data_IF_028728502318
#
_entry.id   IF_028728502318
#
_cell.length_a   1.000
_cell.length_b   1.000
_cell.length_c   1.000
_cell.angle_alpha   90.00
_cell.angle_beta   90.00
_cell.angle_gamma   90.00
#
_symmetry.space_group_name_H-M   'P 1'
#
loop_
_entity.id
_entity.type
_entity.pdbx_description
1 polymer ?
#
# COMPACT_ATOMS: atom_id res chain seq x y z
N UNK A 1 2.23 22.54 6.04
CA UNK A 1 2.46 23.96 5.62
C UNK A 1 3.56 24.41 4.89
N UNK A 2 4.43 24.20 5.17
CA UNK A 2 6.33 23.99 4.89
C UNK A 2 6.66 23.30 3.34
N UNK A 3 5.86 21.82 3.90
CA UNK A 3 6.03 21.23 2.42
C UNK A 3 4.87 21.33 1.46
N UNK A 4 3.52 21.37 1.76
CA UNK A 4 2.81 21.70 0.96
C UNK A 4 3.23 23.49 -0.03
N UNK A 5 3.73 24.04 0.51
CA UNK A 5 4.45 25.10 -0.30
C UNK A 5 5.49 24.94 -1.06
N UNK A 6 6.78 24.29 -0.63
CA UNK A 6 7.62 23.98 -1.50
C UNK A 6 7.18 22.83 -3.21
N UNK A 7 5.80 22.16 -2.62
CA UNK A 7 5.41 21.29 -3.76
C UNK A 7 4.70 22.29 -4.43
N UNK A 8 3.61 23.45 -4.02
CA UNK A 8 2.83 24.64 -4.65
C UNK A 8 4.06 25.32 -5.47
N UNK A 9 5.09 25.87 -5.45
CA UNK A 9 5.86 26.23 -6.07
C UNK A 9 6.90 25.66 -7.07
N UNK A 10 6.81 24.06 -7.11
CA UNK A 10 6.59 23.68 -8.28
C UNK A 10 6.65 23.20 -9.51
N UNK A 11 6.59 22.85 -10.76
CA UNK A 11 5.78 22.94 -11.76
C UNK A 11 5.20 21.57 -11.69
N UNK A 12 6.08 19.86 -10.99
CA UNK A 12 5.67 18.40 -11.07
C UNK A 12 5.29 18.20 -9.75
N UNK A 13 4.76 19.48 -8.64
CA UNK A 13 4.73 19.32 -7.47
C UNK A 13 3.12 18.84 -7.43
N UNK A 14 2.63 18.40 -8.09
CA UNK A 14 1.14 17.61 -8.20
C UNK A 14 1.45 16.66 -8.49
N UNK A 15 2.29 15.94 -9.44
CA UNK A 15 2.70 14.84 -9.90
C UNK A 15 3.71 14.08 -8.85
N UNK A 16 4.99 14.87 -7.92
CA UNK A 16 5.43 14.20 -7.06
C UNK A 16 4.80 13.65 -5.89
N UNK A 17 3.47 14.40 -5.42
CA UNK A 17 2.68 14.49 -4.38
C UNK A 17 2.00 13.07 -4.53
N UNK A 18 1.42 13.06 -6.17
CA UNK A 18 1.11 11.72 -6.71
C UNK A 18 1.78 10.10 -6.65
N UNK A 19 2.88 10.57 -6.87
CA UNK A 19 4.18 9.41 -6.85
C UNK A 19 4.18 8.80 -5.51
N UNK A 20 4.37 10.01 -4.34
CA UNK A 20 4.90 9.85 -2.96
C UNK A 20 3.91 8.72 -2.31
N UNK A 21 2.33 9.40 -2.84
CA UNK A 21 1.17 8.63 -2.37
C UNK A 21 1.07 7.33 -2.44
N UNK A 22 1.71 7.10 -4.60
CA UNK A 22 1.64 5.90 -4.97
C UNK A 22 2.18 4.86 -3.96
N UNK A 23 3.92 5.30 -3.82
CA UNK A 23 4.92 4.97 -3.31
C UNK A 23 4.46 4.07 -1.58
N UNK A 24 3.78 5.18 -1.48
CA UNK A 24 3.17 4.77 0.92
C UNK A 24 2.30 3.57 0.35
N UNK A 25 1.23 3.29 -0.32
CA UNK A 25 0.21 2.37 -0.85
C UNK A 25 0.96 0.72 -1.15
N UNK A 26 2.24 1.13 -1.96
CA UNK A 26 3.12 0.08 -2.82
C UNK A 26 3.84 -0.73 -0.92
N UNK A 27 4.07 0.35 -0.67
CA UNK A 27 4.85 -0.29 0.62
C UNK A 27 3.81 -0.58 1.72
N UNK A 28 2.98 -0.27 1.74
CA UNK A 28 1.86 -0.81 3.01
C UNK A 28 1.60 -2.61 1.89
N UNK A 29 1.13 -2.48 0.93
CA UNK A 29 1.09 -4.14 0.36
C UNK A 29 2.30 -5.02 0.80
N UNK A 30 3.74 -4.14 0.54
CA UNK A 30 4.66 -5.02 0.46
C UNK A 30 4.93 -5.45 2.34
N UNK A 31 4.24 -4.46 3.00
CA UNK A 31 4.34 -5.09 4.68
C UNK A 31 3.12 -5.84 4.76
N UNK A 32 1.75 -5.24 4.46
CA UNK A 32 1.06 -6.30 4.35
C UNK A 32 1.20 -8.12 4.31
N UNK A 33 1.80 -8.22 2.93
CA UNK A 33 1.86 -9.45 2.52
C UNK A 33 3.39 -10.23 2.99
N UNK A 34 4.04 -9.23 3.48
CA UNK A 34 5.54 -10.28 4.95
C UNK A 34 4.73 -10.50 5.56
N UNK A 35 4.05 -9.77 6.81
CA UNK A 35 2.92 -10.12 7.85
C UNK A 35 2.21 -11.14 7.70
N UNK A 36 1.40 -11.47 6.35
CA UNK A 36 0.83 -12.24 6.15
C UNK A 36 1.28 -13.64 5.80
N UNK A 37 2.85 -13.91 5.49
CA UNK A 37 3.53 -14.99 5.15
C UNK A 37 3.67 -15.38 6.31
N UNK A 38 4.12 -14.49 7.43
CA UNK A 38 5.10 -14.71 8.51
C UNK A 38 3.26 -15.22 9.66
N UNK A 39 2.53 -15.01 9.37
CA UNK A 39 1.24 -15.39 10.23
C UNK A 39 1.19 -17.38 9.44
N UNK A 40 1.34 -17.17 8.25
CA UNK A 40 0.78 -18.47 7.66
C UNK A 40 2.50 -19.42 7.93
N UNK A 41 3.37 -18.91 8.31
CA UNK A 41 4.61 -20.23 8.82
C UNK A 41 4.37 -20.31 10.09
N UNK A 42 3.64 -19.31 11.42
CA UNK A 42 3.58 -19.59 12.38
C UNK A 42 2.15 -20.75 12.77
N UNK A 43 1.34 -20.44 12.32
CA UNK A 43 0.06 -21.44 11.53
C UNK A 43 0.54 -22.94 11.00
N UNK A 44 1.65 -22.72 10.23
CA UNK A 44 2.43 -24.51 10.03
C UNK A 44 2.66 -24.90 10.84
N UNK A 45 3.62 -24.18 11.44
CA UNK A 45 4.80 -24.34 12.88
C UNK A 45 3.52 -25.03 13.94
N UNK A 46 2.70 -24.46 14.37
CA UNK A 46 1.75 -24.91 14.94
C UNK A 46 0.78 -25.98 15.11
N UNK A 47 0.78 -26.12 13.59
CA UNK A 47 0.00 -27.79 13.02
C UNK A 47 0.97 -28.63 13.27
N UNK A 48 2.19 -28.61 12.94
CA UNK A 48 2.85 -29.53 12.67
C UNK A 48 3.52 -29.81 14.71
N UNK A 49 3.79 -28.73 15.25
CA UNK A 49 3.92 -28.85 17.06
C UNK A 49 2.68 -29.77 17.56
N UNK A 50 1.64 -29.72 16.98
CA UNK A 50 0.03 -30.44 17.46
C UNK A 50 0.43 -31.47 17.60
N UNK A 51 0.36 -32.16 15.92
CA UNK A 51 0.75 -33.40 15.50
C UNK A 51 1.95 -34.25 16.01
N UNK A 52 2.93 -33.18 16.28
CA UNK A 52 4.04 -34.16 16.62
C UNK A 52 3.83 -34.60 18.10
N UNK A 53 2.92 -33.70 19.03
CA UNK A 53 2.78 -34.13 20.30
C UNK A 53 1.88 -35.06 20.45
N UNK A 54 0.45 -34.99 19.40
CA UNK A 54 -0.28 -35.93 19.39
C UNK A 54 0.46 -37.25 19.09
N UNK A 55 1.30 -37.73 18.25
CA UNK A 55 1.57 -38.29 17.71
C UNK A 55 2.07 -39.12 19.20
N UNK A 56 3.39 -38.17 19.58
CA UNK A 56 4.30 -38.73 20.86
C UNK A 56 3.35 -39.21 22.29
N UNK A 57 2.31 -38.28 22.30
CA UNK A 57 1.08 -38.74 23.61
C UNK A 57 1.38 -40.27 22.91
N UNK A 58 0.49 -40.68 22.24
CA UNK A 58 -0.20 -42.00 22.01
C UNK A 58 1.49 -43.28 21.86
N UNK A 59 2.50 -42.68 21.77
CA UNK A 59 4.00 -43.24 21.61
C UNK A 59 3.99 -44.06 23.24
N UNK A 60 3.86 -42.52 23.92
CA UNK A 60 4.54 -42.96 25.47
C UNK A 60 4.36 -43.44 26.27
N UNK A 61 2.12 -43.12 26.10
CA UNK A 61 1.13 -43.73 26.57
C UNK A 61 0.89 -45.57 26.84
N UNK A 62 1.64 -46.62 27.24
CA UNK A 62 2.49 -47.55 27.02
C UNK A 62 2.46 -47.98 28.10
N UNK A 63 2.51 -49.28 28.97
CA UNK A 63 2.79 -49.99 30.24
C UNK A 63 4.21 -49.28 30.58
N UNK A 64 5.01 -49.57 31.53
CA UNK A 64 6.02 -49.46 32.00
C UNK A 64 6.97 -48.54 31.30
N UNK A 65 6.87 -47.37 30.49
CA UNK A 65 6.96 -46.13 30.37
C UNK A 65 7.63 -44.98 30.94
N UNK A 66 9.42 -45.27 31.24
CA UNK A 66 10.10 -43.93 32.01
C UNK A 66 9.39 -42.90 31.78
N UNK A 67 9.80 -41.73 32.85
CA UNK A 67 9.73 -40.70 32.94
C UNK A 67 8.45 -40.02 32.40
N UNK A 68 7.36 -40.75 31.82
CA UNK A 68 6.37 -40.44 30.67
C UNK A 68 5.76 -38.89 31.03
N UNK A 69 5.66 -38.52 33.20
CA UNK A 69 4.99 -37.44 33.31
C UNK A 69 5.65 -36.77 33.04
N UNK A 70 7.25 -36.50 32.77
CA UNK A 70 7.88 -35.83 32.35
C UNK A 70 7.74 -35.03 31.48
N UNK A 71 7.77 -35.89 29.92
CA UNK A 71 7.38 -35.84 28.53
C UNK A 71 6.12 -35.55 28.74
N UNK A 72 5.33 -35.78 29.27
CA UNK A 72 4.35 -35.20 29.10
C UNK A 72 3.89 -33.63 29.55
N UNK A 73 4.31 -33.11 30.82
CA UNK A 73 4.21 -31.95 31.29
C UNK A 73 5.48 -31.08 30.01
N UNK A 74 6.22 -31.50 29.12
CA UNK A 74 6.98 -30.77 28.18
C UNK A 74 6.10 -30.68 27.23
N UNK A 75 5.46 -31.99 26.74
CA UNK A 75 4.10 -31.34 25.37
C UNK A 75 3.41 -30.53 25.80
N UNK A 76 2.86 -30.53 26.92
CA UNK A 76 1.60 -29.39 27.63
C UNK A 76 2.41 -28.08 27.33
N UNK A 77 3.62 -27.89 27.84
CA UNK A 77 4.23 -26.74 27.75
C UNK A 77 4.28 -26.06 26.23
N UNK A 78 4.92 -27.32 25.45
CA UNK A 78 4.86 -26.58 23.61
C UNK A 78 3.48 -26.26 23.11
N UNK A 79 2.60 -27.00 23.84
CA UNK A 79 1.11 -26.95 22.61
C UNK A 79 0.64 -25.33 23.46
N UNK A 80 1.32 -25.32 24.78
CA UNK A 80 0.74 -23.78 25.50
C UNK A 80 1.53 -22.61 24.56
N UNK A 81 2.89 -23.12 24.68
CA UNK A 81 3.84 -22.16 23.85
C UNK A 81 3.42 -21.72 22.23
N UNK A 82 2.97 -22.67 21.39
CA UNK A 82 2.31 -22.31 20.60
C UNK A 82 0.85 -21.61 20.24
N UNK A 83 0.20 -22.34 21.20
CA UNK A 83 -1.09 -21.32 21.62
C UNK A 83 -0.90 -19.92 21.52
N UNK A 84 -0.40 -19.35 22.76
CA UNK A 84 0.47 -17.82 22.85
C UNK A 84 0.71 -17.25 21.90
N UNK A 85 1.83 -17.90 20.79
CA UNK A 85 2.18 -17.86 19.56
C UNK A 85 0.92 -17.58 18.61
N UNK A 86 0.03 -18.24 18.44
CA UNK A 86 -1.14 -17.67 17.60
C UNK A 86 -1.95 -16.87 18.07
N UNK A 87 -2.70 -16.48 19.45
CA UNK A 87 -2.75 -15.59 19.95
C UNK A 87 -2.47 -14.05 19.39
N UNK A 88 -0.67 -13.93 19.28
CA UNK A 88 0.38 -12.71 19.33
C UNK A 88 0.05 -13.23 17.85
N UNK A 89 -0.15 -13.98 16.64
CA UNK A 89 0.17 -13.78 15.61
C UNK A 89 -1.96 -13.07 15.02
N UNK A 90 -2.84 -13.49 15.88
CA UNK A 90 -4.12 -13.36 15.74
C UNK A 90 -4.26 -11.76 15.61
N UNK A 91 -3.68 -11.09 16.37
CA UNK A 91 -3.26 -9.57 17.21
C UNK A 91 -2.33 -8.77 16.16
N UNK A 92 -1.41 -9.70 15.16
CA UNK A 92 -0.63 -8.77 14.18
C UNK A 92 -1.61 -9.09 12.92
N UNK A 93 -2.47 -10.28 12.66
CA UNK A 93 -3.68 -9.79 11.53
C UNK A 93 -4.58 -8.70 11.94
N UNK A 94 -5.25 -8.32 13.08
CA UNK A 94 -5.85 -7.56 13.22
C UNK A 94 -5.34 -5.84 13.21
N UNK A 95 -4.15 -5.98 13.83
CA UNK A 95 -3.67 -4.60 13.64
C UNK A 95 -2.53 -4.33 12.95
N UNK A 96 -2.25 -5.07 11.72
CA UNK A 96 -1.15 -4.95 10.95
C UNK A 96 -1.84 -5.34 9.52
N UNK A 97 -2.74 -6.15 8.73
CA UNK A 97 -3.33 -7.00 8.06
C UNK A 97 -4.25 -6.04 7.30
N UNK A 98 -5.49 -6.58 8.57
CA UNK A 98 -6.91 -5.90 8.74
C UNK A 98 -6.73 -4.00 8.91
N UNK A 99 -6.34 -3.50 9.72
CA UNK A 99 -6.25 -1.99 9.97
C UNK A 99 -5.37 -0.97 9.10
N UNK A 100 -4.32 -2.28 8.57
CA UNK A 100 -3.41 -1.10 7.38
C UNK A 100 -3.91 -1.26 6.14
N UNK A 101 -4.82 -2.49 5.65
CA UNK A 101 -5.02 -2.38 4.88
C UNK A 101 -6.09 -1.40 4.32
N UNK A 102 -7.08 -1.51 5.15
CA UNK A 102 -8.36 -0.31 5.12
C UNK A 102 -7.74 1.00 5.42
N UNK A 103 -6.93 1.53 6.18
CA UNK A 103 -6.16 2.79 5.93
C UNK A 103 -5.83 3.12 4.43
N UNK A 104 -4.83 1.85 3.80
CA UNK A 104 -4.59 2.12 2.66
C UNK A 104 -5.11 2.05 1.55
N UNK A 105 -6.69 1.69 2.07
CA UNK A 105 -7.79 1.61 0.65
C UNK A 105 -8.37 2.73 0.58
N UNK A 106 -8.60 3.52 2.08
CA UNK A 106 -9.29 4.73 1.85
C UNK A 106 -8.29 6.01 1.62
N UNK A 107 -6.88 5.84 1.29
CA UNK A 107 -6.04 6.61 1.07
C UNK A 107 -6.00 6.40 -0.61
N UNK A 108 -6.06 4.98 -0.86
CA UNK A 108 -6.17 4.62 -2.41
C UNK A 108 -6.86 5.65 -3.39
N UNK A 109 -8.37 5.01 -2.52
CA UNK A 109 -9.63 6.43 -2.99
C UNK A 109 -9.67 7.52 -2.86
N UNK A 110 -9.26 8.13 -2.06
CA UNK A 110 -9.05 9.30 -2.06
C UNK A 110 -7.99 10.41 -3.41
N UNK A 111 -7.01 9.46 -3.49
CA UNK A 111 -6.07 9.66 -4.02
C UNK A 111 -6.63 9.20 -5.37
N UNK A 112 -6.94 8.53 -6.23
CA UNK A 112 -7.96 8.16 -6.94
C UNK A 112 -9.07 9.31 -7.64
N UNK A 113 -9.66 9.65 -6.77
CA UNK A 113 -10.47 11.16 -7.08
C UNK A 113 -9.82 12.19 -7.41
N UNK A 114 -8.84 12.40 -6.46
CA UNK A 114 -8.17 13.40 -6.96
C UNK A 114 -7.43 13.26 -7.73
N UNK A 115 -6.95 12.36 -8.49
CA UNK A 115 -5.94 12.16 -9.80
C UNK A 115 -7.19 12.33 -10.89
N UNK A 116 -8.20 11.98 -10.82
CA UNK A 116 -9.29 12.53 -11.66
C UNK A 116 -9.94 13.44 -11.94
N UNK A 117 -9.52 14.40 -10.77
CA UNK A 117 -9.57 16.29 -10.54
C UNK A 117 -8.73 16.19 -11.50
N UNK A 118 -7.35 16.42 -11.26
CA UNK A 118 -6.15 16.85 -11.18
C UNK A 118 -6.13 16.58 -13.33
N UNK A 119 -6.27 15.37 -13.46
CA UNK A 119 -6.06 15.05 -15.32
C UNK A 119 -6.86 15.72 -15.57
N UNK A 120 -8.20 16.27 -15.18
CA UNK A 120 -9.86 17.05 -15.84
C UNK A 120 -9.15 18.62 -15.85
N UNK A 121 -8.52 19.24 -14.73
CA UNK A 121 -8.08 20.39 -15.00
C UNK A 121 -6.96 20.97 -15.88
N UNK A 122 -6.31 19.69 -15.76
CA UNK A 122 -4.76 19.77 -16.39
C UNK A 122 -5.19 19.84 -17.77
N UNK A 123 -6.11 18.94 -18.10
CA UNK A 123 -6.88 19.12 -19.44
C UNK A 123 -7.62 20.39 -19.80
N UNK A 124 -8.46 20.79 -19.19
CA UNK A 124 -8.70 21.91 -19.39
C UNK A 124 -7.69 23.65 -19.57
N UNK A 125 -6.73 23.59 -18.84
CA UNK A 125 -5.62 24.68 -18.91
C UNK A 125 -4.79 24.53 -20.28
N UNK A 126 -4.66 22.90 -20.87
CA UNK A 126 -3.91 22.45 -21.88
C UNK A 126 -5.01 23.35 -22.96
N UNK A 127 -6.29 22.99 -22.97
CA UNK A 127 -7.46 22.90 -24.29
C UNK A 127 -6.82 25.15 -24.34
N UNK A 128 -7.51 25.53 -23.11
CA UNK A 128 -6.96 27.22 -23.16
C UNK A 128 -6.26 27.35 -23.60
N UNK A 129 -5.01 27.35 -23.19
CA UNK A 129 -3.19 27.38 -23.40
C UNK A 129 -3.49 27.42 -24.98
N UNK A 130 -3.68 26.54 -25.74
CA UNK A 130 -3.91 25.83 -27.44
C UNK A 130 -4.46 27.11 -28.10
N UNK A 131 -5.96 27.39 -27.03
CA UNK A 131 -7.00 28.41 -27.68
C UNK A 131 -5.75 29.49 -27.56
N UNK A 132 -5.13 30.06 -26.83
CA UNK A 132 -4.90 31.50 -26.63
C UNK A 132 -3.59 31.64 -27.51
N UNK A 133 -3.01 30.39 -28.10
CA UNK A 133 -1.82 30.24 -29.09
C UNK A 133 -2.09 31.01 -30.04
N UNK A 134 -3.28 29.95 -30.29
CA UNK A 134 -3.83 30.15 -32.21
C UNK A 134 -4.95 31.45 -32.53
N UNK A 135 -5.23 32.15 -31.07
CA UNK A 135 -5.78 33.58 -31.38
C UNK A 135 -4.48 34.59 -31.07
N UNK A 136 -3.67 34.75 -30.28
CA UNK A 136 -2.18 34.92 -30.75
C UNK A 136 -2.06 34.78 -31.99
N UNK A 137 -1.61 33.46 -32.48
CA UNK A 137 -1.18 33.28 -34.10
C UNK A 137 -2.25 34.18 -34.97
N UNK A 138 -3.17 34.40 -35.09
CA UNK A 138 -4.56 34.72 -35.58
C UNK A 138 -4.21 36.46 -36.26
N UNK A 139 -3.74 37.17 -34.53
CA UNK A 139 -3.51 38.07 -35.05
C UNK A 139 -2.36 38.49 -35.46
N UNK A 140 -0.99 37.74 -34.91
CA UNK A 140 0.31 38.60 -35.56
C UNK A 140 -0.08 38.24 -37.45
N UNK A 141 -0.94 37.00 -37.39
CA UNK A 141 -1.11 37.09 -39.32
C UNK A 141 -1.77 38.50 -39.77
N UNK A 142 -3.14 38.63 -38.78
CA UNK A 142 -3.77 39.71 -39.46
C UNK A 142 -2.78 41.25 -39.66
N UNK A 143 -1.63 41.26 -38.53
CA UNK A 143 -1.46 42.74 -38.05
C UNK A 143 -0.20 42.42 -39.19
N UNK A 144 -0.04 41.34 -40.08
CA UNK A 144 1.52 41.29 -41.12
C UNK A 144 0.74 41.74 -42.32
N UNK A 145 -0.72 41.36 -42.36
CA UNK A 145 -1.70 41.09 -43.95
C UNK A 145 -2.02 42.86 -43.94
N UNK A 146 -2.19 43.57 -42.69
CA UNK A 146 -2.35 45.47 -42.72
C UNK A 146 -1.32 45.60 -42.85
N UNK A 147 -0.39 45.65 -42.54
CA UNK A 147 1.32 46.34 -43.05
C UNK A 147 1.59 46.08 -43.92
N UNK A 148 1.67 44.45 -44.62
CA UNK A 148 1.62 44.11 -46.23
C UNK A 148 1.05 45.36 -47.39
N UNK A 149 -0.58 45.36 -46.37
CA UNK A 149 -1.70 46.31 -47.57
C UNK A 149 -1.07 48.02 -47.10
N UNK A 150 -0.64 48.02 -46.41
CA UNK A 150 0.01 49.27 -46.22
C UNK A 150 0.96 49.77 -47.10
N UNK A 151 1.90 49.07 -47.33
CA UNK A 151 3.39 49.12 -48.14
C UNK A 151 2.63 49.24 -50.08
N UNK A 152 1.86 48.65 -49.73
CA UNK A 152 1.40 48.63 -51.65
C UNK A 152 -0.23 49.62 -51.88
N UNK A 153 0.03 50.93 -50.63
CA UNK A 153 -0.84 51.63 -51.22
C UNK A 153 -0.02 53.38 -51.35
#
# INVERSE_FOLDING_TARGET
>A
MEIDRLLIDRADGVEVAFERTKAWSTYCKDVIAYVRARIQLEQDHARKVHALVDTSRRDINKPFMPLREIFENSFDTEVEMVSHTKETTEHLRDRVVEALDARRKEHDTVRNALKVEWTKAMKACHDSEETFDKARMAVKMREDALKKARENV
#
